data_IF_489589069818
#
_entry.id   IF_489589069818
#
_cell.length_a   1.000
_cell.length_b   1.000
_cell.length_c   1.000
_cell.angle_alpha   90.00
_cell.angle_beta   90.00
_cell.angle_gamma   90.00
#
_symmetry.space_group_name_H-M   'P 1'
#
loop_
_entity.id
_entity.type
_entity.pdbx_description
1 polymer ?
#
# COMPACT_ATOMS: atom_id res chain seq x y z
N UNK A 1 -1.11 -14.92 -18.37
CA UNK A 1 0.11 -14.47 -18.75
C UNK A 1 0.98 -14.99 -17.77
N UNK A 2 1.00 -14.91 -16.04
CA UNK A 2 2.40 -15.43 -15.64
C UNK A 2 3.01 -16.28 -15.54
N UNK A 3 2.11 -17.42 -15.90
CA UNK A 3 2.83 -19.09 -15.84
C UNK A 3 3.88 -18.58 -17.58
N UNK A 4 3.67 -18.00 -18.25
CA UNK A 4 4.57 -17.48 -19.42
C UNK A 4 5.64 -17.11 -18.83
N UNK A 5 5.38 -15.49 -18.46
CA UNK A 5 6.31 -14.87 -17.82
C UNK A 5 7.14 -15.59 -16.75
N UNK A 6 6.64 -16.24 -16.34
CA UNK A 6 7.56 -17.02 -14.80
C UNK A 6 8.51 -18.09 -16.05
N UNK A 7 7.57 -18.82 -16.46
CA UNK A 7 8.72 -19.85 -17.49
C UNK A 7 9.75 -19.34 -18.21
N UNK A 8 9.51 -17.99 -19.00
CA UNK A 8 10.88 -17.11 -19.55
C UNK A 8 11.73 -16.79 -18.87
N UNK A 9 11.44 -16.09 -17.33
CA UNK A 9 12.09 -16.08 -16.55
C UNK A 9 13.20 -17.10 -15.91
N UNK A 10 12.46 -17.94 -15.62
CA UNK A 10 13.25 -19.47 -14.89
C UNK A 10 13.98 -20.31 -16.00
N UNK A 11 13.17 -20.34 -17.21
CA UNK A 11 13.69 -21.78 -17.99
C UNK A 11 14.48 -20.93 -19.37
N UNK A 12 14.17 -19.66 -19.41
CA UNK A 12 14.90 -18.76 -20.83
C UNK A 12 16.24 -18.97 -20.70
N UNK A 13 16.70 -19.16 -22.50
CA UNK A 13 17.72 -19.10 -22.68
C UNK A 13 18.67 -18.33 -22.08
N UNK A 14 19.85 -18.71 -21.37
CA UNK A 14 21.17 -17.81 -20.24
C UNK A 14 20.45 -16.67 -19.53
N UNK A 15 21.27 -15.77 -19.63
CA UNK A 15 20.73 -14.77 -18.85
C UNK A 15 19.60 -13.62 -19.13
N UNK A 16 19.53 -13.89 -20.77
CA UNK A 16 18.90 -13.00 -22.09
C UNK A 16 17.23 -12.30 -20.95
N UNK A 17 16.69 -12.53 -20.45
CA UNK A 17 15.37 -12.60 -20.30
C UNK A 17 15.65 -11.46 -18.75
N UNK A 18 16.63 -11.66 -17.72
CA UNK A 18 17.15 -10.41 -17.14
C UNK A 18 17.45 -9.40 -17.71
N UNK A 19 19.00 -9.96 -18.45
CA UNK A 19 19.28 -8.97 -19.40
C UNK A 19 18.82 -7.59 -19.91
N UNK A 20 17.00 -8.45 -20.49
CA UNK A 20 16.35 -7.36 -21.15
C UNK A 20 15.68 -6.89 -20.51
N UNK A 21 15.49 -7.03 -19.40
CA UNK A 21 14.54 -6.27 -18.22
C UNK A 21 15.13 -5.14 -17.43
N UNK A 22 16.45 -5.56 -17.33
CA UNK A 22 17.81 -4.48 -17.00
C UNK A 22 17.60 -3.57 -18.21
N UNK A 23 17.52 -3.29 -19.38
CA UNK A 23 17.73 -2.35 -19.95
C UNK A 23 16.85 -1.16 -19.56
N UNK A 24 17.26 -0.07 -19.44
CA UNK A 24 17.00 1.18 -18.63
C UNK A 24 15.89 1.43 -19.44
N UNK A 25 15.64 1.63 -20.47
CA UNK A 25 14.64 2.44 -21.28
C UNK A 25 13.14 0.92 -21.19
N UNK A 26 13.28 -0.51 -20.85
CA UNK A 26 12.27 -0.99 -20.86
C UNK A 26 11.96 -1.48 -19.42
N UNK A 27 13.10 -0.98 -18.45
CA UNK A 27 13.23 -1.47 -16.78
C UNK A 27 11.69 -0.19 -17.14
N UNK A 28 12.00 1.12 -17.57
CA UNK A 28 10.79 1.89 -16.99
C UNK A 28 9.67 1.81 -17.15
N UNK A 29 9.54 1.63 -18.57
CA UNK A 29 8.22 1.24 -19.30
C UNK A 29 7.67 -0.81 -18.16
N UNK A 30 8.57 -1.48 -17.80
CA UNK A 30 8.18 -2.03 -16.84
C UNK A 30 7.27 -1.76 -15.88
N UNK A 31 8.16 -0.55 -15.34
CA UNK A 31 8.01 0.02 -13.81
C UNK A 31 6.72 0.17 -13.92
N UNK A 32 6.29 1.49 -14.70
CA UNK A 32 5.30 2.04 -15.27
C UNK A 32 3.92 1.10 -15.62
N UNK A 33 4.14 0.00 -16.43
CA UNK A 33 3.35 -0.69 -16.95
C UNK A 33 2.79 -1.34 -15.49
N UNK A 34 3.77 -2.25 -14.81
CA UNK A 34 3.60 -3.00 -13.28
C UNK A 34 2.40 -1.95 -12.64
N UNK A 35 2.91 -0.56 -12.47
CA UNK A 35 2.45 0.35 -11.61
C UNK A 35 0.94 0.81 -12.02
N UNK A 36 0.70 0.95 -13.38
CA UNK A 36 -0.90 1.30 -13.92
C UNK A 36 -1.47 -0.09 -13.52
N UNK A 37 -0.84 -1.54 -13.48
CA UNK A 37 -1.64 -2.72 -13.39
C UNK A 37 -2.14 -2.45 -11.59
N UNK A 38 -1.18 -2.28 -11.06
CA UNK A 38 -1.17 -2.70 -9.53
C UNK A 38 -2.06 -1.15 -9.20
N UNK A 39 -1.93 -0.03 -9.28
CA UNK A 39 -2.93 0.89 -9.24
C UNK A 39 -4.59 0.38 -9.69
N UNK A 40 -4.34 0.02 -10.84
CA UNK A 40 -6.01 -0.35 -11.23
C UNK A 40 -6.69 -1.44 -10.93
N UNK A 41 -5.95 -2.36 -10.60
CA UNK A 41 -6.28 -3.51 -9.49
C UNK A 41 -7.10 -2.65 -7.87
N UNK A 42 -6.05 -2.18 -7.55
CA UNK A 42 -6.00 -2.14 -6.02
C UNK A 42 -7.86 -1.02 -5.79
N UNK A 43 -7.61 0.07 -6.85
CA UNK A 43 -9.26 0.85 -7.05
C UNK A 43 -9.97 0.05 -7.39
N UNK A 44 -9.85 -1.34 -8.56
CA UNK A 44 -11.09 -2.37 -8.97
C UNK A 44 -11.38 -2.93 -7.51
N UNK A 45 -10.70 -3.34 -6.65
CA UNK A 45 -10.56 -4.21 -5.69
C UNK A 45 -11.55 -3.34 -4.70
N UNK A 46 -11.45 -1.78 -5.02
CA UNK A 46 -12.16 -1.05 -3.65
C UNK A 46 -13.65 -0.70 -4.14
N UNK A 47 -13.73 -1.11 -5.35
CA UNK A 47 -15.15 -1.23 -6.19
C UNK A 47 -15.69 -2.25 -5.82
N UNK A 48 -15.37 -3.30 -5.99
CA UNK A 48 -16.14 -4.80 -5.64
C UNK A 48 -16.22 -5.07 -3.89
N UNK A 49 -15.17 -4.21 -3.04
CA UNK A 49 -15.19 -4.38 -2.05
C UNK A 49 -16.68 -3.10 -1.18
N UNK A 50 -16.54 -2.74 -1.68
CA UNK A 50 -17.55 -1.87 -1.50
C UNK A 50 -19.28 -2.25 -1.95
N UNK A 51 -19.08 -3.23 -2.76
CA UNK A 51 -20.62 -3.95 -3.09
C UNK A 51 -21.12 -4.74 -1.99
N UNK A 52 -19.79 -5.35 -1.25
CA UNK A 52 -19.99 -6.51 -0.58
C UNK A 52 -20.32 -6.33 1.13
N UNK A 53 -20.03 -4.92 1.47
CA UNK A 53 -19.27 -4.40 3.00
C UNK A 53 -20.57 -3.62 3.13
N UNK A 54 -21.09 -3.52 3.94
CA UNK A 54 -22.15 -2.91 4.69
C UNK A 54 -22.00 -1.85 5.12
N UNK A 55 -22.38 -0.48 5.24
CA UNK A 55 -22.68 0.25 6.13
C UNK A 55 -22.52 -0.03 7.72
N UNK A 56 -22.31 0.93 8.76
CA UNK A 56 -22.48 0.53 10.12
C UNK A 56 -23.12 1.51 10.85
N UNK A 57 -23.57 1.01 11.60
CA UNK A 57 -24.62 1.92 12.71
C UNK A 57 -24.45 3.09 13.01
N UNK A 58 -22.64 3.47 12.86
CA UNK A 58 -22.35 4.94 13.35
C UNK A 58 -22.04 5.58 12.00
N UNK A 59 -21.18 4.95 10.86
CA UNK A 59 -21.27 5.46 10.01
C UNK A 59 -21.79 4.91 8.52
N UNK A 60 -22.47 5.85 7.77
CA UNK A 60 -23.03 5.41 6.58
C UNK A 60 -22.36 4.94 5.34
N UNK A 61 -21.36 4.91 5.25
CA UNK A 61 -20.34 4.15 4.26
C UNK A 61 -19.12 3.95 4.69
N UNK A 62 -19.43 2.09 4.00
CA UNK A 62 -18.49 1.19 4.88
C UNK A 62 -16.93 1.45 4.70
N UNK A 63 -16.58 2.23 5.93
CA UNK A 63 -14.99 2.93 5.39
C UNK A 63 -13.92 1.41 5.25
N UNK A 64 -13.57 1.47 6.30
CA UNK A 64 -12.61 -0.17 6.73
C UNK A 64 -12.38 -1.00 5.67
N UNK A 65 -13.64 -1.85 5.55
CA UNK A 65 -13.69 -3.31 4.31
C UNK A 65 -12.78 -2.77 3.34
N UNK A 66 -13.17 -1.88 2.49
CA UNK A 66 -13.12 -1.44 1.30
C UNK A 66 -12.00 -0.93 1.20
N UNK A 67 -11.27 -0.46 1.96
CA UNK A 67 -9.94 0.19 2.09
C UNK A 67 -8.97 -1.10 2.53
N UNK A 68 -8.88 -1.58 3.39
CA UNK A 68 -8.14 -3.10 3.69
C UNK A 68 -8.35 -3.95 2.25
N UNK A 69 -9.68 -3.99 2.37
CA UNK A 69 -9.16 -4.97 0.88
C UNK A 69 -8.65 -4.33 -0.55
N UNK A 70 -8.48 -2.63 -1.15
CA UNK A 70 -7.55 -2.41 -1.91
C UNK A 70 -6.25 -2.45 -1.12
N UNK A 71 -5.94 -2.34 -0.43
CA UNK A 71 -4.56 -2.47 0.44
C UNK A 71 -3.92 -3.63 0.06
N UNK A 72 -4.96 -5.10 0.04
CA UNK A 72 -4.52 -6.37 0.24
C UNK A 72 -4.64 -6.62 -1.19
N UNK A 73 -5.64 -6.38 -1.72
CA UNK A 73 -5.73 -6.34 -3.46
C UNK A 73 -4.80 -6.02 -4.21
N UNK A 74 -4.22 -4.99 -4.08
CA UNK A 74 -2.77 -4.20 -4.54
C UNK A 74 -1.67 -5.01 -4.26
N UNK A 75 -1.27 -5.77 -3.23
CA UNK A 75 -0.30 -6.02 -2.28
C UNK A 75 -0.02 -6.93 -1.86
N UNK A 76 -1.18 -8.22 -2.89
CA UNK A 76 -1.23 -9.39 -1.94
C UNK A 76 0.16 -10.35 -2.16
N UNK A 77 0.66 -10.61 -3.12
CA UNK A 77 2.07 -10.95 -3.44
C UNK A 77 3.13 -10.36 -2.49
N UNK A 78 2.98 -9.88 -1.71
CA UNK A 78 3.99 -9.17 -0.14
C UNK A 78 3.88 -10.45 1.04
N UNK A 79 2.36 -10.65 1.38
CA UNK A 79 1.96 -11.48 1.94
C UNK A 79 1.70 -12.97 1.86
N UNK A 80 2.41 -13.31 0.18
CA UNK A 80 2.26 -14.91 -0.07
C UNK A 80 4.25 -15.00 0.12
N UNK A 81 4.15 -16.63 0.44
CA UNK A 81 3.02 -17.31 1.06
C UNK A 81 2.81 -17.41 2.08
N UNK A 82 1.51 -17.83 2.72
CA UNK A 82 0.91 -17.43 4.06
C UNK A 82 2.09 -17.53 5.24
N UNK A 83 2.72 -18.43 4.89
CA UNK A 83 3.97 -18.94 6.29
C UNK A 83 4.71 -17.63 6.24
N UNK A 84 4.70 -16.52 5.89
CA UNK A 84 5.36 -15.28 5.88
C UNK A 84 4.76 -14.03 6.21
N UNK A 85 3.36 -14.82 6.69
CA UNK A 85 2.25 -14.35 7.36
C UNK A 85 2.41 -12.14 7.24
N UNK A 86 2.80 -11.79 8.39
CA UNK A 86 3.05 -10.16 8.73
C UNK A 86 4.08 -9.73 8.24
N UNK A 87 5.56 -10.68 7.90
CA UNK A 87 6.57 -10.54 8.11
C UNK A 87 7.36 -9.05 6.41
N UNK A 88 5.97 -9.11 5.77
CA UNK A 88 6.24 -7.87 4.82
C UNK A 88 6.25 -6.41 5.48
N UNK A 89 5.66 -6.51 6.77
CA UNK A 89 5.24 -5.20 7.61
C UNK A 89 6.36 -5.33 9.10
N UNK A 90 7.15 -6.00 9.08
CA UNK A 90 7.78 -6.96 10.30
C UNK A 90 8.79 -5.31 10.42
N UNK A 91 9.50 -5.21 9.40
CA UNK A 91 10.27 -4.01 9.59
C UNK A 91 9.76 -2.68 9.00
N UNK A 92 8.48 -2.41 9.28
CA UNK A 92 7.79 -1.11 8.90
C UNK A 92 6.91 -1.07 7.71
N UNK A 93 6.25 -0.04 7.26
CA UNK A 93 5.28 -0.41 6.39
C UNK A 93 6.12 -0.12 4.68
N UNK A 94 5.77 -0.91 4.14
CA UNK A 94 6.40 -0.61 2.54
C UNK A 94 5.83 0.76 1.98
N UNK A 95 6.57 1.33 0.90
CA UNK A 95 5.74 2.38 0.13
C UNK A 95 4.85 1.99 -0.34
N UNK A 96 5.14 0.70 -1.13
CA UNK A 96 3.56 0.47 -1.97
C UNK A 96 2.42 0.27 -0.85
N UNK A 97 2.43 -0.70 0.38
CA UNK A 97 1.63 -1.06 1.06
C UNK A 97 0.73 0.81 1.24
N UNK A 98 1.66 1.73 1.73
CA UNK A 98 1.29 2.91 1.94
C UNK A 98 0.82 3.58 0.58
N UNK A 99 0.91 3.25 -0.31
CA UNK A 99 0.33 3.86 -1.68
C UNK A 99 -0.92 3.54 -1.79
N UNK A 100 -1.14 1.97 -1.72
CA UNK A 100 -2.22 1.56 -1.83
C UNK A 100 -3.27 2.04 -0.68
N UNK A 101 -2.73 2.48 0.72
CA UNK A 101 -3.62 2.14 1.82
C UNK A 101 -4.13 3.73 1.37
N UNK A 102 -3.02 5.10 1.06
CA UNK A 102 -3.91 6.55 0.37
C UNK A 102 -4.65 5.86 -0.75
N UNK A 103 -4.21 5.63 -1.82
CA UNK A 103 -5.21 5.48 -2.88
C UNK A 103 -6.56 4.72 -2.53
N UNK A 104 -6.70 3.56 -1.92
CA UNK A 104 -7.90 2.73 -1.79
C UNK A 104 -8.94 4.10 -0.95
N UNK A 105 -8.07 4.89 0.54
CA UNK A 105 -8.67 5.51 1.15
C UNK A 105 -9.55 6.95 0.39
N UNK A 106 -8.67 7.64 -1.01
CA UNK A 106 -8.86 8.62 -1.23
C UNK A 106 -9.91 8.38 -2.33
N UNK A 107 -9.66 7.12 -3.02
CA UNK A 107 -10.70 6.72 -4.33
C UNK A 107 -12.03 6.62 -3.24
N UNK A 108 -12.08 5.76 -2.62
CA UNK A 108 -13.29 5.67 -1.25
C UNK A 108 -14.16 6.27 -0.86
N UNK A 109 -13.75 7.39 -0.52
CA UNK A 109 -13.63 8.32 0.05
C UNK A 109 -14.32 9.74 -0.45
N UNK A 110 -13.84 10.08 -1.96
CA UNK A 110 -13.88 10.81 -3.48
C UNK A 110 -15.54 10.24 -3.81
N UNK A 111 -15.72 8.92 -4.47
CA UNK A 111 -16.80 8.24 -4.99
C UNK A 111 -17.92 7.75 -4.29
N UNK A 112 -17.51 7.11 -2.97
CA UNK A 112 -18.69 6.66 -2.20
C UNK A 112 -19.13 7.08 -1.50
N UNK A 113 -18.23 7.88 -0.51
CA UNK A 113 -18.29 8.97 0.54
C UNK A 113 -19.39 10.43 0.45
N UNK A 114 -20.60 10.45 0.64
CA UNK A 114 -21.32 12.04 0.17
C UNK A 114 -21.39 12.17 1.31
N UNK A 115 -20.79 11.82 2.66
CA UNK A 115 -20.57 12.61 3.82
C UNK A 115 -19.75 13.62 3.96
N UNK A 116 -19.74 14.09 5.67
CA UNK A 116 -18.58 14.56 5.82
C UNK A 116 -16.88 14.25 5.38
N UNK A 117 -16.60 12.99 5.66
CA UNK A 117 -15.23 12.72 4.83
C UNK A 117 -14.99 13.32 3.88
N UNK A 118 -15.96 13.00 3.02
CA UNK A 118 -15.79 12.77 1.09
C UNK A 118 -16.26 14.19 0.99
N UNK A 119 -17.09 15.26 1.62
CA UNK A 119 -17.38 16.07 1.11
C UNK A 119 -15.92 17.27 1.80
N UNK A 120 -15.41 16.66 2.69
CA UNK A 120 -14.36 17.75 3.09
C UNK A 120 -13.02 17.64 2.13
N UNK A 121 -12.67 16.34 1.71
CA UNK A 121 -11.46 15.76 0.95
C UNK A 121 -12.43 16.32 -0.37
N UNK A 122 -13.32 16.23 -1.01
CA UNK A 122 -13.64 16.97 -2.23
C UNK A 122 -13.58 18.17 -2.37
N UNK A 123 -13.73 18.96 -1.15
CA UNK A 123 -13.27 20.64 -0.95
C UNK A 123 -11.92 21.02 -1.17
N UNK A 124 -11.17 19.96 -0.18
CA UNK A 124 -9.69 20.10 -0.14
C UNK A 124 -9.15 20.19 -1.54
N UNK A 125 -9.98 18.93 -2.42
CA UNK A 125 -8.80 19.01 -3.66
C UNK A 125 -9.89 19.81 -5.08
N UNK A 126 -10.96 20.75 -4.49
CA UNK A 126 -11.25 21.22 -5.59
C UNK A 126 -12.55 20.87 -6.72
N UNK A 127 -12.74 18.88 -6.61
CA UNK A 127 -13.28 18.09 -7.42
C UNK A 127 -14.80 18.36 -7.44
N UNK A 128 -15.35 19.60 -7.05
CA UNK A 128 -16.70 19.58 -6.92
C UNK A 128 -17.37 19.03 -6.50
N UNK A 129 -18.77 18.26 -6.12
CA UNK A 129 -19.57 17.94 -5.17
C UNK A 129 -19.51 16.26 -5.60
N UNK A 130 -19.39 16.40 -6.70
CA UNK A 130 -19.11 14.96 -7.42
C UNK A 130 -18.35 14.52 -8.16
N UNK A 131 -17.24 13.88 -8.17
CA UNK A 131 -16.14 13.86 -8.93
C UNK A 131 -16.59 12.53 -9.97
N UNK A 132 -16.93 13.14 -11.36
CA UNK A 132 -16.28 11.43 -12.14
C UNK A 132 -15.73 9.99 -11.36
N UNK A 133 -16.38 9.20 -11.11
CA UNK A 133 -15.29 7.77 -11.09
C UNK A 133 -14.06 7.65 -11.37
N UNK A 134 -13.89 7.67 -12.90
CA UNK A 134 -12.90 7.44 -14.02
C UNK A 134 -11.70 8.62 -13.49
N UNK A 135 -12.38 9.92 -13.42
CA UNK A 135 -11.52 10.92 -13.37
C UNK A 135 -10.47 10.72 -11.56
N UNK A 136 -11.25 10.38 -10.86
CA UNK A 136 -10.48 9.81 -9.30
C UNK A 136 -9.77 8.36 -9.96
N UNK A 137 -10.21 7.58 -10.04
CA UNK A 137 -9.70 6.56 -10.35
C UNK A 137 -7.99 6.41 -11.35
N UNK A 138 -8.34 7.72 -12.43
CA UNK A 138 -7.08 7.68 -13.29
C UNK A 138 -5.97 8.82 -12.11
N UNK A 139 -6.47 9.82 -11.25
CA UNK A 139 -5.45 10.53 -10.08
C UNK A 139 -5.14 9.44 -9.26
N UNK A 140 -6.02 8.56 -8.87
CA UNK A 140 -5.18 7.50 -8.06
C UNK A 140 -3.98 6.92 -8.72
N UNK A 141 -4.45 6.01 -9.90
CA UNK A 141 -3.24 5.52 -10.88
C UNK A 141 -1.85 6.26 -10.88
N UNK A 142 -2.29 7.45 -11.34
CA UNK A 142 -0.73 8.40 -11.90
C UNK A 142 -0.46 8.60 -10.97
N UNK A 143 -1.28 8.70 -9.39
CA UNK A 143 -0.37 8.98 -8.10
C UNK A 143 0.74 7.45 -8.04
N UNK A 144 -0.20 6.26 -8.22
CA UNK A 144 1.22 4.78 -8.33
C UNK A 144 2.17 5.18 -9.33
N UNK A 145 2.16 5.67 -10.66
CA UNK A 145 2.94 5.84 -11.10
C UNK A 145 4.33 6.72 -10.92
N UNK A 146 3.72 8.14 -10.76
CA UNK A 146 4.38 8.96 -10.73
C UNK A 146 5.09 8.56 -8.82
N UNK A 147 4.93 8.38 -8.05
CA UNK A 147 5.98 8.26 -7.33
C UNK A 147 6.59 6.99 -7.27
N UNK A 148 6.38 5.90 -8.19
CA UNK A 148 7.29 4.77 -8.90
C UNK A 148 8.38 5.54 -9.59
N UNK A 149 8.27 6.50 -10.23
CA UNK A 149 9.37 6.63 -10.96
C UNK A 149 10.25 8.18 -10.38
N UNK A 150 9.55 8.42 -9.35
CA UNK A 150 10.49 9.53 -8.22
C UNK A 150 11.61 8.76 -7.38
N UNK A 151 10.51 7.12 -7.25
CA UNK A 151 11.77 5.97 -6.47
C UNK A 151 12.68 5.55 -7.53
N UNK A 152 12.42 4.94 -9.31
CA UNK A 152 13.48 4.93 -9.53
C UNK A 152 14.42 5.82 -10.02
N UNK A 153 14.34 7.51 -10.12
CA UNK A 153 15.22 8.69 -9.64
C UNK A 153 16.01 9.12 -8.74
N UNK A 154 14.98 9.13 -8.00
CA UNK A 154 15.89 9.46 -5.70
C UNK A 154 16.04 8.01 -5.16
N UNK A 155 15.86 7.05 -5.64
CA UNK A 155 16.18 5.72 -5.19
C UNK A 155 15.04 5.36 -4.14
N UNK A 156 15.40 3.29 -3.86
CA UNK A 156 13.97 3.02 -3.33
C UNK A 156 13.58 3.25 -2.27
N UNK A 157 14.13 3.74 -1.31
CA UNK A 157 14.17 4.54 -0.20
C UNK A 157 13.24 5.99 0.24
N UNK A 158 13.37 6.45 -1.10
CA UNK A 158 12.36 7.55 -1.30
C UNK A 158 10.42 7.52 -0.90
N UNK A 159 10.76 8.41 0.05
CA UNK A 159 9.31 8.44 0.41
C UNK A 159 9.12 9.85 0.91
N UNK A 160 8.12 10.24 -0.15
CA UNK A 160 7.83 12.19 0.39
C UNK A 160 7.14 12.17 1.41
N UNK A 161 6.46 11.52 2.01
CA UNK A 161 6.19 11.69 3.41
C UNK A 161 6.10 11.25 5.02
N UNK A 162 7.71 10.93 4.59
CA UNK A 162 8.96 10.90 5.39
C UNK A 162 8.50 11.89 6.79
N UNK A 163 8.42 13.00 5.95
CA UNK A 163 8.34 13.96 7.07
C UNK A 163 6.79 14.51 7.90
N UNK A 164 6.12 13.85 7.58
CA UNK A 164 4.56 13.73 7.89
C UNK A 164 4.54 12.64 9.39
N UNK A 165 5.23 11.30 8.31
CA UNK A 165 4.86 10.37 9.92
C UNK A 165 6.32 10.91 11.04
N UNK A 166 6.90 11.28 10.23
CA UNK A 166 7.90 11.89 11.90
C UNK A 166 7.34 12.84 12.87
N UNK A 167 5.87 14.02 12.10
CA UNK A 167 5.13 14.58 12.84
C UNK A 167 3.75 13.89 13.49
N UNK A 168 3.68 12.77 13.20
CA UNK A 168 2.53 11.81 13.17
C UNK A 168 2.88 11.03 14.57
N UNK A 169 3.93 10.39 14.61
CA UNK A 169 4.69 9.35 15.35
C UNK A 169 4.93 10.03 16.66
N UNK A 170 5.39 11.80 16.63
CA UNK A 170 5.45 12.49 17.09
C UNK A 170 4.12 12.63 18.34
N UNK A 171 3.38 13.22 17.57
CA UNK A 171 2.03 13.42 18.12
C UNK A 171 1.03 12.18 18.64
N UNK A 172 1.40 11.20 17.87
CA UNK A 172 0.79 10.24 18.19
C UNK A 172 1.36 9.34 20.28
N UNK A 173 2.89 9.54 20.11
CA UNK A 173 3.15 9.46 21.42
C UNK A 173 3.40 7.84 21.16
N UNK A 174 3.76 7.20 20.28
CA UNK A 174 4.47 6.09 19.75
C UNK A 174 5.31 6.10 20.35
N UNK A 175 5.96 4.94 21.06
CA UNK A 175 7.60 5.27 21.35
C UNK A 175 8.10 4.69 19.60
N UNK A 176 9.51 5.24 19.71
CA UNK A 176 10.62 5.02 18.76
C UNK A 176 10.42 3.28 18.59
N UNK A 177 10.93 2.92 17.60
CA UNK A 177 10.95 1.22 16.88
C UNK A 177 12.14 0.83 17.88
N UNK A 178 13.34 1.15 18.15
CA UNK A 178 13.92 1.03 19.54
C UNK A 178 13.66 1.32 21.05
N UNK A 179 12.77 2.14 21.24
CA UNK A 179 12.16 2.08 22.63
C UNK A 179 11.23 0.79 22.44
N UNK A 180 10.57 0.47 21.71
CA UNK A 180 10.17 -0.65 21.66
C UNK A 180 10.58 -1.74 21.54
N UNK A 181 11.42 -2.19 20.91
CA UNK A 181 12.37 -3.35 20.93
C UNK A 181 13.27 -3.45 22.55
N UNK A 182 13.57 -2.54 22.76
CA UNK A 182 14.46 -2.14 24.32
C UNK A 182 13.49 -2.88 25.41
N UNK A 183 12.16 -2.65 25.06
CA UNK A 183 10.72 -3.05 26.06
C UNK A 183 10.67 -4.01 25.77
N UNK A 184 10.31 -4.74 24.75
CA UNK A 184 10.41 -6.29 24.59
C UNK A 184 11.32 -7.27 25.08
N UNK A 185 12.57 -7.10 24.39
CA UNK A 185 13.50 -7.60 25.02
C UNK A 185 13.82 -7.45 26.34
N UNK A 186 13.28 -6.16 27.48
CA UNK A 186 13.12 -6.65 28.75
C UNK A 186 12.48 -7.34 29.56
N UNK A 187 11.15 -7.38 28.69
CA UNK A 187 10.34 -8.21 29.41
C UNK A 187 10.70 -9.49 28.73
N UNK A 188 10.86 -10.12 28.27
CA UNK A 188 12.11 -11.39 27.38
C UNK A 188 12.62 -11.89 28.60
N UNK A 189 13.53 -11.23 29.22
CA UNK A 189 14.48 -11.54 30.45
C UNK A 189 13.89 -11.63 31.35
N UNK A 190 13.33 -11.03 31.92
CA UNK A 190 11.90 -11.37 32.89
C UNK A 190 11.10 -12.13 32.87
N UNK A 191 10.89 -12.38 31.79
CA UNK A 191 10.03 -14.21 31.76
C UNK A 191 10.88 -15.26 32.00
N UNK A 192 12.05 -15.18 31.07
CA UNK A 192 12.82 -16.08 30.98
C UNK A 192 13.84 -16.42 32.90
N UNK A 193 13.79 -15.32 33.40
CA UNK A 193 14.23 -15.44 34.77
C UNK A 193 13.03 -15.92 35.48
N UNK A 194 11.64 -15.68 35.34
CA UNK A 194 10.77 -16.35 36.07
C UNK A 194 10.08 -17.91 35.89
N UNK A 195 10.89 -18.50 34.73
CA UNK A 195 10.67 -19.54 33.84
C UNK A 195 11.42 -20.82 35.16
N UNK A 196 13.44 -19.99 35.15
CA UNK A 196 14.28 -20.46 35.75
C UNK A 196 13.80 -21.03 37.41
N UNK A 197 13.21 -20.31 38.09
CA UNK A 197 13.23 -20.08 39.26
C UNK A 197 11.86 -20.84 40.01
N UNK A 198 11.15 -22.13 38.97
CA UNK A 198 10.40 -22.81 39.18
C UNK A 198 11.32 -24.14 39.14
#
# INVERSE_FOLDING_TARGET
MGTLAWFLAVYGPGDFPDHFASMPGVKEVLIFLKELFRGNGCINTVKQANMLFKATKYYPTPITGPIVCGILGSNAGGFFPPSRGLKAIENGVSWNLQCAGIASALYHLLVHDSFVLGALLRGLLCLGATPAPGTVQVLCVLMFVAVAELQSVLGPHFNPFAKVHHVLYKMSGVPKAEEQRARVESKTDYVGESLNRR
#
